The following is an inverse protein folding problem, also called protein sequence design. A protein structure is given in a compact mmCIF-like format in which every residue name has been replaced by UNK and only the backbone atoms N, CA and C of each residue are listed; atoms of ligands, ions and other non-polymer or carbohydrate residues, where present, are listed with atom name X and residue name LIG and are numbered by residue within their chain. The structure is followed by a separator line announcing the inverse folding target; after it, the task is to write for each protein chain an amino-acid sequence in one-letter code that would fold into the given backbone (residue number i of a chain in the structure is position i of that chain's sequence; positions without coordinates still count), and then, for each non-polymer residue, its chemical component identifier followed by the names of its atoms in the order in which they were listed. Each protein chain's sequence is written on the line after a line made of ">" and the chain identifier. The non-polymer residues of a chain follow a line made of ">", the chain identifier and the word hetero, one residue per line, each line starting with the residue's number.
data_IF_704074310529
#
_entry.id   IF_704074310529
#
_cell.length_a   1.000
_cell.length_b   1.000
_cell.length_c   1.000
_cell.angle_alpha   90.00
_cell.angle_beta   90.00
_cell.angle_gamma   90.00
#
_symmetry.space_group_name_H-M   'P 1'
#
loop_
_entity.id
_entity.type
_entity.pdbx_description
1 polymer ?
#
# COMPACT_ATOMS: atom_id res chain seq x y z
N UNK A 1 68.80 19.37 54.67
CA UNK A 1 67.13 19.03 55.27
C UNK A 1 66.51 18.88 53.98
N UNK A 2 65.99 18.13 53.28
CA UNK A 2 65.48 17.47 52.41
C UNK A 2 63.88 17.67 52.53
N UNK A 3 63.56 18.37 51.73
CA UNK A 3 61.62 18.76 52.23
C UNK A 3 61.08 17.99 51.00
N UNK A 4 60.82 16.85 51.12
CA UNK A 4 59.95 15.90 49.52
C UNK A 4 58.82 16.33 49.67
N UNK A 5 58.29 17.01 48.17
CA UNK A 5 56.97 17.44 48.29
C UNK A 5 56.20 16.49 47.66
N UNK A 6 55.21 16.19 48.03
CA UNK A 6 54.41 15.07 47.78
C UNK A 6 53.25 15.76 46.72
N UNK A 7 53.83 15.65 45.45
CA UNK A 7 52.47 15.92 44.28
C UNK A 7 51.15 15.33 44.27
N UNK A 8 50.08 15.38 44.59
CA UNK A 8 48.94 14.84 44.71
C UNK A 8 47.87 15.20 42.78
N UNK A 9 48.33 14.49 42.60
CA UNK A 9 47.69 14.31 41.09
C UNK A 9 46.09 13.60 40.99
N UNK A 10 45.27 14.56 41.01
CA UNK A 10 44.04 14.83 40.87
C UNK A 10 43.07 13.96 40.10
N UNK A 11 42.89 12.62 39.49
CA UNK A 11 42.17 11.99 38.19
C UNK A 11 41.05 12.64 38.13
N UNK A 12 40.61 13.65 37.75
CA UNK A 12 39.09 13.93 37.25
C UNK A 12 38.35 12.92 36.13
N UNK A 13 37.81 11.86 36.20
CA UNK A 13 37.33 11.20 35.53
C UNK A 13 36.15 11.45 35.19
N UNK A 14 36.35 12.38 33.29
CA UNK A 14 35.16 12.43 33.25
C UNK A 14 34.03 11.35 32.71
N UNK A 15 32.92 11.07 33.27
CA UNK A 15 31.84 10.54 32.60
C UNK A 15 31.13 10.96 31.54
N UNK A 16 31.75 10.34 30.35
CA UNK A 16 30.77 10.88 29.36
C UNK A 16 29.61 9.52 29.29
N UNK A 17 28.49 10.32 29.23
CA UNK A 17 27.53 9.96 29.03
C UNK A 17 27.16 9.74 27.80
N UNK A 18 27.29 8.38 26.66
CA UNK A 18 26.91 8.07 25.71
C UNK A 18 25.36 7.92 25.75
N UNK A 19 24.42 9.07 25.64
CA UNK A 19 23.37 8.78 25.29
C UNK A 19 23.55 7.68 23.62
N UNK A 20 22.84 6.57 24.12
CA UNK A 20 22.83 5.79 22.95
C UNK A 20 21.25 5.48 22.48
N UNK A 21 21.80 6.90 20.98
CA UNK A 21 19.91 6.48 20.35
C UNK A 21 20.24 4.79 19.61
N UNK A 22 19.33 3.94 20.67
CA UNK A 22 18.08 3.09 19.98
C UNK A 22 17.71 3.29 18.75
N UNK A 23 18.26 3.48 17.38
CA UNK A 23 17.79 3.58 16.06
C UNK A 23 16.54 2.22 16.14
N UNK A 24 15.57 2.26 16.38
CA UNK A 24 14.49 0.98 15.87
C UNK A 24 15.04 0.42 14.36
N UNK A 25 15.60 -0.49 13.68
CA UNK A 25 15.42 -1.28 12.84
C UNK A 25 14.41 -0.42 11.61
N UNK A 26 14.84 0.23 10.40
CA UNK A 26 13.35 0.44 9.81
C UNK A 26 12.62 -0.62 9.41
N UNK A 27 11.38 -0.33 10.00
CA UNK A 27 10.44 -1.38 9.70
C UNK A 27 10.46 -1.11 8.03
N UNK A 28 10.34 -2.49 7.00
CA UNK A 28 10.52 -2.53 6.54
C UNK A 28 8.83 -2.35 5.84
N UNK A 29 8.07 -1.48 5.04
CA UNK A 29 6.64 -1.40 5.39
C UNK A 29 6.46 -2.20 3.94
N UNK A 30 5.71 -3.50 4.48
CA UNK A 30 5.00 -4.62 3.75
C UNK A 30 4.76 -3.72 2.99
N UNK A 31 5.50 -4.05 1.76
CA UNK A 31 4.64 -3.46 0.42
C UNK A 31 3.28 -4.45 0.03
N UNK A 32 2.19 -3.64 0.19
CA UNK A 32 0.70 -4.29 -0.28
C UNK A 32 1.02 -4.23 -1.54
N UNK A 33 -0.40 -5.94 -1.58
CA UNK A 33 -0.32 -6.58 -2.70
C UNK A 33 -0.43 -5.77 -4.22
N UNK A 34 -0.79 -4.64 -3.75
CA UNK A 34 -1.13 -3.35 -4.67
C UNK A 34 0.08 -2.81 -5.74
N UNK A 35 1.23 -2.66 -4.35
CA UNK A 35 2.74 -2.00 -5.11
C UNK A 35 2.58 -0.77 -4.34
N UNK A 36 1.62 -0.49 -3.29
CA UNK A 36 1.58 0.57 -2.82
C UNK A 36 1.81 0.83 -1.69
N UNK A 37 2.48 1.67 -0.37
CA UNK A 37 1.80 1.72 1.19
C UNK A 37 0.90 2.42 1.02
N UNK A 38 -0.37 3.18 0.62
CA UNK A 38 -1.17 3.49 1.09
C UNK A 38 -2.42 3.62 0.01
N UNK A 39 -3.50 3.38 -0.02
CA UNK A 39 -4.33 4.00 -1.08
C UNK A 39 -4.38 5.35 -1.37
N UNK A 40 -4.09 6.32 -0.38
CA UNK A 40 -3.84 7.69 -0.83
C UNK A 40 -2.63 7.80 -1.28
N UNK A 41 -1.32 7.19 -1.36
CA UNK A 41 -0.20 6.50 -2.36
C UNK A 41 -0.43 6.82 -4.00
N UNK A 42 -1.40 5.46 -3.90
CA UNK A 42 -1.77 4.84 -4.44
C UNK A 42 -2.52 5.51 -5.88
N UNK A 43 -3.56 6.03 -5.47
CA UNK A 43 -4.14 7.26 -6.08
C UNK A 43 -3.76 8.36 -6.37
N UNK A 44 -3.00 9.03 -6.08
CA UNK A 44 -1.99 10.14 -5.88
C UNK A 44 -1.09 9.63 -7.43
N UNK A 45 -0.49 8.67 -7.06
CA UNK A 45 0.55 8.13 -8.11
C UNK A 45 -0.20 7.55 -9.67
N UNK A 46 -1.29 7.29 -9.73
CA UNK A 46 -2.44 6.88 -11.03
C UNK A 46 -2.45 8.28 -11.25
N UNK A 47 -3.14 9.21 -10.93
CA UNK A 47 -3.82 10.29 -11.25
C UNK A 47 -2.33 11.25 -11.97
N UNK A 48 -1.26 11.32 -11.26
CA UNK A 48 -0.28 11.99 -12.36
C UNK A 48 0.18 11.23 -13.05
N UNK A 49 -0.11 9.85 -13.71
CA UNK A 49 0.34 9.12 -14.25
C UNK A 49 -0.39 10.04 -15.94
N UNK A 50 -0.06 10.04 -16.65
CA UNK A 50 -0.33 10.26 -18.11
C UNK A 50 -1.23 9.55 -18.73
N UNK A 51 -0.54 8.06 -18.81
CA UNK A 51 -0.97 6.94 -19.57
C UNK A 51 -2.27 6.46 -18.67
N UNK A 52 -2.28 6.52 -17.52
CA UNK A 52 -3.53 6.32 -16.78
C UNK A 52 -4.71 8.04 -17.08
N UNK A 53 -5.82 6.59 -17.64
CA UNK A 53 -7.33 6.99 -17.41
C UNK A 53 -7.66 7.40 -16.58
N UNK A 54 -8.35 8.31 -15.90
CA UNK A 54 -8.88 8.48 -14.26
C UNK A 54 -10.53 9.35 -14.68
N UNK A 55 -11.60 8.26 -14.23
CA UNK A 55 -12.60 8.50 -14.67
C UNK A 55 -13.38 8.26 -13.04
N UNK A 56 -14.57 8.90 -12.99
CA UNK A 56 -15.40 8.80 -11.36
C UNK A 56 -16.56 8.03 -12.31
N UNK A 57 -17.11 6.86 -11.59
CA UNK A 57 -18.30 5.96 -11.98
C UNK A 57 -18.84 5.49 -10.46
N UNK A 58 -19.88 6.13 -10.55
CA UNK A 58 -21.41 5.87 -9.71
C UNK A 58 -20.27 6.36 -8.15
N UNK A 59 -19.74 7.58 -8.18
CA UNK A 59 -18.54 7.91 -6.75
C UNK A 59 -17.81 7.07 -6.85
N UNK A 60 -17.31 6.06 -7.64
CA UNK A 60 -16.14 5.34 -7.41
C UNK A 60 -14.89 6.15 -8.35
N UNK A 61 -13.39 5.91 -7.98
CA UNK A 61 -12.80 6.36 -9.12
C UNK A 61 -12.09 5.59 -9.55
N UNK A 62 -12.27 5.92 -10.82
CA UNK A 62 -11.87 4.14 -11.56
C UNK A 62 -10.62 4.84 -12.56
N UNK A 63 -9.27 4.18 -12.03
CA UNK A 63 -8.01 4.23 -13.08
C UNK A 63 -7.79 3.30 -14.25
N UNK A 64 -7.77 3.46 -15.37
CA UNK A 64 -7.30 2.42 -16.01
C UNK A 64 -6.08 2.59 -17.08
N UNK A 65 -5.05 1.19 -17.03
CA UNK A 65 -4.16 1.04 -17.39
C UNK A 65 -4.24 0.40 -18.93
N UNK A 66 -4.78 0.63 -19.77
CA UNK A 66 -4.88 0.23 -21.15
C UNK A 66 -3.77 -0.56 -21.30
N UNK A 67 -2.81 -0.14 -21.35
CA UNK A 67 -1.23 -0.76 -22.25
C UNK A 67 -1.32 -1.97 -20.91
N UNK A 68 -1.17 -2.09 -19.68
CA UNK A 68 -1.06 -3.20 -18.38
C UNK A 68 -2.32 -3.75 -18.58
N UNK A 69 -3.64 -4.03 -19.20
CA UNK A 69 -4.88 -4.12 -19.08
C UNK A 69 -5.36 -4.01 -17.50
N UNK A 70 -4.79 -3.28 -16.90
CA UNK A 70 -5.16 -2.79 -15.05
C UNK A 70 -6.43 -2.07 -15.17
N UNK A 71 -7.40 -2.06 -13.80
CA UNK A 71 -8.32 -1.59 -13.69
C UNK A 71 -7.84 -1.34 -11.73
N UNK A 72 -8.28 -0.12 -11.46
CA UNK A 72 -8.24 0.25 -10.11
C UNK A 72 -9.13 0.96 -9.71
N UNK A 73 -10.23 0.73 -8.97
CA UNK A 73 -11.44 1.17 -8.25
C UNK A 73 -10.73 1.23 -7.08
N UNK A 74 -11.30 2.88 -6.60
CA UNK A 74 -10.95 3.45 -5.22
C UNK A 74 -12.50 3.91 -4.46
N UNK A 75 -12.51 3.55 -3.86
CA UNK A 75 -14.03 3.62 -2.83
C UNK A 75 -13.99 4.98 -2.36
N UNK A 76 -15.54 5.49 -2.70
CA UNK A 76 -15.78 6.71 -2.31
C UNK A 76 -15.69 6.70 -0.70
N UNK A 77 -15.90 8.00 -0.28
CA UNK A 77 -16.01 8.15 0.89
C UNK A 77 -17.26 7.93 2.30
N UNK A 78 -18.39 8.03 1.22
CA UNK A 78 -19.62 7.44 1.34
C UNK A 78 -20.09 6.13 1.55
N UNK A 79 -18.61 5.12 1.20
CA UNK A 79 -18.53 3.56 1.18
C UNK A 79 -18.28 3.23 2.66
N UNK A 80 -18.58 1.82 3.16
CA UNK A 80 -18.09 1.43 4.51
C UNK A 80 -16.48 0.94 4.14
N UNK A 81 -16.44 0.60 2.90
CA UNK A 81 -15.05 0.25 2.91
C UNK A 81 -13.53 1.38 2.85
N UNK A 82 -14.04 2.70 3.00
CA UNK A 82 -13.48 3.71 2.65
C UNK A 82 -11.63 3.72 3.84
N UNK A 83 -11.11 4.15 3.84
CA UNK A 83 -10.53 4.06 2.29
C UNK A 83 -10.16 2.71 1.86
N UNK A 84 -10.40 2.64 0.81
CA UNK A 84 -10.14 1.34 -0.33
C UNK A 84 -9.85 1.37 -1.79
N UNK A 85 -8.38 0.61 -2.37
CA UNK A 85 -8.15 0.29 -3.46
C UNK A 85 -8.24 -1.25 -4.16
N UNK A 86 -8.90 -1.12 -5.12
CA UNK A 86 -9.05 -3.15 -5.81
C UNK A 86 -7.96 -2.62 -7.06
N UNK A 87 -7.43 -3.37 -7.21
CA UNK A 87 -6.48 -3.56 -8.98
C UNK A 87 -6.86 -4.89 -9.25
N UNK A 88 -7.45 -4.39 -10.55
CA UNK A 88 -7.55 -6.23 -11.09
C UNK A 88 -6.91 -6.28 -12.02
N UNK A 89 -6.02 -7.35 -12.54
CA UNK A 89 -5.71 -7.60 -13.88
C UNK A 89 -6.14 -8.46 -14.94
N UNK A 90 -6.37 -8.33 -15.95
CA UNK A 90 -7.16 -8.99 -17.04
C UNK A 90 -6.06 -9.95 -17.66
N UNK A 91 -5.85 -10.66 -17.93
CA UNK A 91 -5.32 -11.76 -18.54
C UNK A 91 -6.07 -12.62 -19.69
N UNK A 92 -5.20 -13.04 -20.69
CA UNK A 92 -6.03 -14.15 -21.58
C UNK A 92 -5.05 -14.99 -21.69
N UNK A 93 -5.28 -16.42 -21.61
CA UNK A 93 -4.74 -17.81 -22.02
C UNK A 93 -5.17 -18.73 -22.33
N UNK A 94 -4.98 -19.32 -23.45
CA UNK A 94 -5.65 -20.13 -24.13
C UNK A 94 -7.18 -19.53 -24.67
N UNK A 95 -7.49 -19.09 -24.90
CA UNK A 95 -8.85 -18.76 -25.21
C UNK A 95 -9.55 -18.22 -24.03
N UNK A 96 -8.84 -18.55 -22.76
CA UNK A 96 -9.66 -17.97 -21.30
C UNK A 96 -9.38 -16.87 -20.67
N UNK A 97 -10.25 -16.22 -20.47
CA UNK A 97 -9.83 -14.98 -19.22
C UNK A 97 -9.77 -15.16 -17.97
N UNK A 98 -9.28 -14.46 -17.33
CA UNK A 98 -8.95 -14.65 -16.03
C UNK A 98 -8.78 -13.20 -14.92
N UNK A 99 -9.37 -12.79 -14.50
CA UNK A 99 -9.13 -11.62 -13.62
C UNK A 99 -8.45 -11.66 -12.31
N UNK A 100 -7.45 -11.76 -12.37
CA UNK A 100 -6.57 -11.53 -10.84
C UNK A 100 -6.92 -9.81 -10.25
N UNK A 101 -7.24 -10.43 -8.61
CA UNK A 101 -7.80 -8.99 -8.03
C UNK A 101 -6.69 -8.88 -6.80
N UNK A 102 -6.21 -7.54 -6.59
CA UNK A 102 -5.39 -7.07 -5.37
C UNK A 102 -5.91 -6.19 -4.75
N UNK A 103 -5.99 -6.47 -3.49
CA UNK A 103 -6.77 -5.41 -2.37
C UNK A 103 -6.16 -5.03 -1.54
N UNK A 104 -6.29 -3.65 -1.33
CA UNK A 104 -5.72 -3.06 -0.22
C UNK A 104 -6.51 -2.02 0.61
N UNK A 105 -7.06 -2.54 1.70
CA UNK A 105 -8.41 -1.59 2.37
C UNK A 105 -7.64 -1.47 3.86
N UNK A 106 -8.11 -0.13 3.92
CA UNK A 106 -7.52 0.70 5.44
C UNK A 106 -9.08 0.76 6.53
N UNK A 107 -9.91 0.46 5.91
CA UNK A 107 -11.23 0.35 6.70
C UNK A 107 -11.33 -0.41 7.87
N UNK A 108 -12.43 -1.12 8.40
CA UNK A 108 -12.63 -1.81 9.46
C UNK A 108 -12.34 -3.70 8.89
N UNK A 109 -12.10 -4.72 9.38
CA UNK A 109 -12.00 -5.98 8.66
C UNK A 109 -13.24 -6.46 8.16
N UNK A 110 -14.68 -5.65 8.64
CA UNK A 110 -16.01 -6.71 8.23
C UNK A 110 -16.45 -5.82 6.95
N UNK A 111 -15.89 -4.87 6.46
CA UNK A 111 -15.96 -3.59 5.32
C UNK A 111 -15.02 -4.28 4.78
N UNK A 112 -13.58 -4.88 5.05
CA UNK A 112 -12.78 -4.94 3.89
C UNK A 112 -13.31 -6.41 3.36
N UNK A 113 -13.65 -7.48 4.14
CA UNK A 113 -14.18 -8.86 3.68
C UNK A 113 -15.04 -8.61 2.96
N UNK A 114 -16.49 -7.49 3.23
CA UNK A 114 -17.63 -7.37 2.00
C UNK A 114 -16.91 -6.63 0.90
N UNK A 115 -16.58 -6.06 1.07
CA UNK A 115 -16.06 -5.20 -0.45
C UNK A 115 -15.15 -6.68 -1.39
N UNK A 116 -14.26 -7.37 -0.67
CA UNK A 116 -13.46 -8.79 -1.34
C UNK A 116 -14.71 -9.30 -1.77
N UNK A 117 -15.74 -9.50 -1.07
CA UNK A 117 -16.85 -10.81 -1.63
C UNK A 117 -17.54 -9.83 -2.85
N UNK A 118 -17.39 -8.63 -2.62
CA UNK A 118 -18.53 -8.11 -3.56
C UNK A 118 -17.46 -8.26 -5.17
N UNK A 119 -16.80 -7.64 -4.98
CA UNK A 119 -15.39 -7.84 -5.99
C UNK A 119 -15.64 -8.96 -6.82
N UNK A 120 -15.47 -10.23 -5.86
CA UNK A 120 -15.02 -11.17 -6.63
C UNK A 120 -15.65 -11.89 -7.67
N UNK A 121 -17.23 -11.67 -6.55
CA UNK A 121 -18.49 -12.08 -7.39
C UNK A 121 -18.84 -11.03 -9.00
N UNK A 122 -18.31 -9.84 -8.75
CA UNK A 122 -18.27 -8.90 -10.36
C UNK A 122 -17.19 -9.72 -11.42
N UNK A 123 -16.10 -10.01 -10.44
CA UNK A 123 -14.68 -11.29 -11.64
C UNK A 123 -15.77 -11.71 -12.04
N UNK A 124 -16.08 -12.72 -11.37
CA UNK A 124 -16.87 -13.98 -11.67
C UNK A 124 -18.00 -13.28 -12.85
N UNK A 125 -19.07 -12.74 -13.04
CA UNK A 125 -19.58 -12.36 -13.98
C UNK A 125 -18.78 -11.91 -14.69
N UNK A 126 -17.68 -10.97 -14.76
CA UNK A 126 -16.80 -10.54 -15.89
C UNK A 126 -16.53 -11.50 -16.92
N UNK A 127 -15.83 -12.47 -16.11
CA UNK A 127 -15.45 -13.90 -16.27
C UNK A 127 -16.42 -14.25 -17.78
N UNK A 128 -17.43 -14.57 -16.83
CA UNK A 128 -18.42 -15.34 -17.38
C UNK A 128 -18.86 -14.71 -19.10
N UNK A 129 -19.11 -13.30 -19.00
CA UNK A 129 -19.54 -12.62 -20.20
C UNK A 129 -18.38 -12.34 -21.06
N UNK A 130 -17.08 -12.73 -20.91
CA UNK A 130 -16.56 -12.45 -21.65
C UNK A 130 -15.84 -14.23 -22.46
N UNK A 131 -16.21 -15.02 -21.58
CA UNK A 131 -15.83 -16.34 -22.15
C UNK A 131 -16.98 -16.42 -23.35
N UNK A 132 -18.39 -16.45 -23.01
CA UNK A 132 -19.42 -16.74 -23.14
C UNK A 132 -19.94 -15.76 -25.04
N UNK A 133 -19.14 -14.10 -24.95
CA UNK A 133 -19.31 -13.58 -25.75
C UNK A 133 -20.72 -12.88 -25.75
N UNK A 134 -21.29 -11.83 -26.86
CA UNK A 134 -22.27 -11.68 -26.90
C UNK A 134 -23.41 -12.94 -27.36
#
# INVERSE_FOLDING_TARGET
>A
MKQRALTVIAFIGSFAWSLAFSQAPPQEAKQSTIGYASVAEALVALQANRKIQVAVQNGWTIATDQENKTLWSFSPKSDPSYPSAVKRIVEERNDTVFVHMDVLCEASKPACDNLVRQFQQLNERMQQHMQHGP
#
